data_IF_175508937868
#
_entry.id   IF_175508937868
#
_cell.length_a   1.000
_cell.length_b   1.000
_cell.length_c   1.000
_cell.angle_alpha   90.00
_cell.angle_beta   90.00
_cell.angle_gamma   90.00
#
_symmetry.space_group_name_H-M   'P 1'
#
loop_
_entity.id
_entity.type
_entity.pdbx_description
1 polymer ?
#
# COMPACT_ATOMS: atom_id res chain seq x y z
N UNK A 1 19.79 14.56 -13.91
CA UNK A 1 19.07 14.33 -12.61
C UNK A 1 19.23 12.81 -12.39
N UNK A 2 19.48 11.96 -11.27
CA UNK A 2 19.73 10.99 -11.09
C UNK A 2 18.12 10.73 -11.02
N UNK A 3 17.53 9.51 -11.42
CA UNK A 3 16.52 8.60 -10.92
C UNK A 3 16.65 8.28 -9.53
N UNK A 4 16.13 8.68 -8.74
CA UNK A 4 16.08 8.15 -7.69
C UNK A 4 15.16 6.69 -7.36
N UNK A 5 16.18 5.47 -7.66
CA UNK A 5 15.04 4.48 -7.68
C UNK A 5 14.60 3.33 -6.58
N UNK A 6 13.64 3.15 -6.68
CA UNK A 6 12.87 2.26 -5.78
C UNK A 6 13.22 0.95 -6.10
N UNK A 7 13.31 0.10 -5.13
CA UNK A 7 13.31 -1.63 -5.02
C UNK A 7 13.15 -2.15 -3.64
N UNK A 8 12.25 -3.39 -4.22
CA UNK A 8 12.27 -4.43 -2.91
C UNK A 8 12.38 -6.01 -3.51
N UNK A 9 13.21 -6.70 -2.49
CA UNK A 9 13.77 -7.65 -2.88
C UNK A 9 12.45 -8.79 -2.61
N UNK A 10 11.81 -8.86 -3.87
CA UNK A 10 10.51 -9.79 -3.65
C UNK A 10 10.53 -11.14 -2.99
N UNK A 11 11.69 -11.84 -2.87
CA UNK A 11 12.10 -13.31 -1.86
C UNK A 11 11.36 -12.45 -0.84
N UNK A 12 12.21 -11.73 -0.30
CA UNK A 12 11.66 -11.57 1.11
C UNK A 12 10.05 -10.78 1.60
N UNK A 13 9.22 -10.52 0.10
CA UNK A 13 8.10 -10.69 0.46
C UNK A 13 7.23 -10.96 1.43
N UNK A 14 6.59 -10.71 2.32
CA UNK A 14 5.73 -11.44 3.21
C UNK A 14 4.46 -11.71 2.62
N UNK A 15 3.41 -12.94 2.54
CA UNK A 15 2.13 -13.20 2.11
C UNK A 15 1.51 -13.65 3.14
N UNK A 16 -0.07 -13.39 3.39
CA UNK A 16 -0.56 -14.13 4.09
C UNK A 16 -2.16 -14.34 3.15
N UNK A 17 -2.87 -15.18 3.73
CA UNK A 17 -3.96 -15.36 3.05
C UNK A 17 -5.60 -15.54 4.05
N UNK A 18 -6.21 -15.05 4.84
CA UNK A 18 -7.64 -14.71 5.16
C UNK A 18 -8.44 -15.04 4.06
N UNK A 19 -10.00 -14.89 5.08
CA UNK A 19 -11.25 -14.87 4.58
C UNK A 19 -12.09 -13.74 5.62
N UNK A 20 -13.13 -13.22 4.64
CA UNK A 20 -13.50 -11.61 4.86
C UNK A 20 -14.59 -12.25 5.74
N UNK A 21 -14.64 -11.31 6.93
CA UNK A 21 -15.87 -11.56 8.09
C UNK A 21 -17.06 -11.24 7.18
N UNK A 22 -17.08 -10.61 5.79
CA UNK A 22 -18.53 -10.25 5.27
C UNK A 22 -19.40 -11.26 4.58
N UNK A 23 -18.38 -12.18 3.89
CA UNK A 23 -18.58 -13.02 2.94
C UNK A 23 -17.93 -14.59 2.74
N UNK A 24 -16.86 -14.75 3.38
CA UNK A 24 -15.75 -15.91 3.62
C UNK A 24 -14.97 -16.03 2.66
N UNK A 25 -14.85 -15.06 1.16
CA UNK A 25 -13.87 -14.96 0.25
C UNK A 25 -12.54 -14.31 0.46
N UNK A 26 -12.28 -15.38 0.23
CA UNK A 26 -10.31 -14.81 0.51
C UNK A 26 -9.82 -13.67 0.41
N UNK A 27 -8.66 -12.75 1.19
CA UNK A 27 -8.36 -12.06 1.34
C UNK A 27 -6.96 -12.20 1.19
N UNK A 28 -6.26 -11.68 -0.06
CA UNK A 28 -4.44 -12.17 -0.32
C UNK A 28 -3.86 -10.84 0.42
N UNK A 29 -2.97 -10.95 1.37
CA UNK A 29 -2.36 -10.12 1.80
C UNK A 29 -1.15 -10.22 1.71
N UNK A 30 -0.13 -8.53 1.57
CA UNK A 30 0.86 -8.59 0.82
C UNK A 30 1.55 -7.97 1.61
N UNK A 31 3.18 -7.72 1.91
CA UNK A 31 4.09 -6.24 2.35
C UNK A 31 5.25 -6.59 2.53
N UNK A 32 5.67 -5.58 2.14
CA UNK A 32 7.52 -6.23 2.25
C UNK A 32 7.58 -3.94 2.55
N UNK A 33 9.24 -4.36 2.46
CA UNK A 33 10.39 -3.40 2.53
C UNK A 33 10.54 -3.05 1.28
N UNK A 34 10.40 -1.36 1.12
CA UNK A 34 11.11 -0.28 0.06
C UNK A 34 12.41 0.47 0.08
N UNK A 35 13.39 0.11 -0.45
CA UNK A 35 14.24 0.58 -0.49
C UNK A 35 14.51 1.86 -1.85
N UNK A 36 14.89 3.23 -1.08
CA UNK A 36 15.19 4.24 -2.04
C UNK A 36 16.82 4.34 -2.11
N UNK A 37 17.14 3.85 -3.16
CA UNK A 37 18.91 4.11 -3.27
C UNK A 37 19.58 2.94 -2.33
N UNK A 38 18.84 1.75 -2.16
CA UNK A 38 19.45 0.67 -1.18
C UNK A 38 19.32 1.42 -0.10
N UNK A 39 18.63 2.10 0.36
CA UNK A 39 18.27 2.45 2.06
C UNK A 39 16.47 2.31 2.42
N UNK A 40 16.46 1.56 3.35
CA UNK A 40 15.26 1.39 3.82
C UNK A 40 14.15 2.77 3.92
N UNK A 41 13.24 2.55 3.40
CA UNK A 41 12.45 3.65 2.79
C UNK A 41 11.08 3.76 3.33
N UNK A 42 10.70 2.74 2.75
CA UNK A 42 8.53 2.37 2.86
C UNK A 42 8.74 1.15 3.34
N UNK A 43 7.49 0.68 4.39
CA UNK A 43 6.83 -0.38 4.15
C UNK A 43 5.51 -0.37 3.73
N UNK A 44 4.82 -1.05 2.90
CA UNK A 44 3.65 -1.76 2.24
C UNK A 44 2.99 -2.28 2.72
N UNK A 45 1.60 -2.57 2.69
CA UNK A 45 0.68 -3.63 3.03
C UNK A 45 -0.24 -3.82 2.36
N UNK A 46 -0.48 -4.28 1.46
CA UNK A 46 -1.70 -4.37 0.24
C UNK A 46 -2.71 -5.38 0.81
N UNK A 47 -3.74 -5.17 0.66
CA UNK A 47 -4.63 -6.42 0.89
C UNK A 47 -5.66 -6.43 -0.02
N UNK A 48 -5.58 -7.32 -1.38
CA UNK A 48 -6.52 -8.15 -2.26
C UNK A 48 -7.53 -8.77 -2.06
N UNK A 49 -8.44 -8.13 -2.37
CA UNK A 49 -10.41 -8.65 -1.61
C UNK A 49 -10.88 -9.47 -2.68
N UNK A 50 -11.26 -10.72 -2.47
CA UNK A 50 -11.93 -11.56 -4.13
C UNK A 50 -13.39 -11.80 -3.56
N UNK A 51 -13.99 -10.16 -3.37
CA UNK A 51 -15.32 -10.47 -3.45
C UNK A 51 -16.08 -11.00 -4.21
N UNK A 52 -16.98 -12.10 -4.21
CA UNK A 52 -17.72 -12.21 -5.49
C UNK A 52 -18.86 -11.67 -5.93
N UNK A 53 -19.31 -11.35 -6.97
CA UNK A 53 -19.93 -10.49 -7.76
C UNK A 53 -19.76 -8.82 -7.63
N UNK A 54 -18.46 -8.43 -6.45
CA UNK A 54 -17.87 -7.08 -6.75
C UNK A 54 -16.74 -7.10 -8.03
N UNK A 55 -16.38 -6.12 -7.94
CA UNK A 55 -14.83 -5.77 -8.47
C UNK A 55 -13.60 -5.67 -8.02
N UNK A 56 -13.02 -6.38 -8.33
CA UNK A 56 -11.64 -6.35 -7.99
C UNK A 56 -10.95 -4.93 -6.97
N UNK A 57 -10.83 -5.08 -5.81
CA UNK A 57 -10.00 -3.80 -5.26
C UNK A 57 -9.05 -4.53 -4.21
N UNK A 58 -7.85 -3.37 -4.20
CA UNK A 58 -6.86 -3.44 -3.65
C UNK A 58 -6.51 -2.46 -2.34
N UNK A 59 -6.36 -2.37 -1.37
CA UNK A 59 -6.48 -1.54 -0.20
C UNK A 59 -5.18 -1.47 0.12
N UNK A 60 -3.84 -0.31 -0.34
CA UNK A 60 -2.96 -0.25 0.03
C UNK A 60 -2.56 0.65 1.36
N UNK A 61 -1.79 0.40 2.46
CA UNK A 61 -1.37 1.68 3.44
C UNK A 61 0.22 1.31 3.02
N UNK A 62 0.84 2.29 3.20
CA UNK A 62 2.10 3.20 2.82
C UNK A 62 2.85 3.41 4.37
N UNK A 63 3.64 3.17 4.89
CA UNK A 63 4.73 3.59 6.09
C UNK A 63 5.78 3.97 5.51
N UNK A 64 5.99 5.82 5.33
CA UNK A 64 7.14 6.19 4.85
C UNK A 64 7.59 6.59 6.11
N UNK A 65 9.23 6.22 5.94
CA UNK A 65 10.23 6.73 7.26
C UNK A 65 10.96 5.92 7.56
N UNK A 66 12.17 6.24 8.39
CA UNK A 66 13.36 6.01 8.26
C UNK A 66 13.09 4.44 9.23
N UNK A 67 13.80 3.49 8.61
CA UNK A 67 13.88 2.51 9.19
C UNK A 67 14.94 1.87 10.00
N UNK A 68 16.15 2.03 9.76
CA UNK A 68 17.24 1.88 10.31
C UNK A 68 17.74 2.27 12.26
N UNK A 69 16.58 2.83 12.47
CA UNK A 69 16.16 3.43 13.77
C UNK A 69 15.33 2.29 14.79
N UNK A 70 15.38 2.34 16.21
CA UNK A 70 14.40 1.94 16.94
C UNK A 70 13.24 2.57 17.36
N UNK A 71 13.01 4.18 16.37
CA UNK A 71 11.57 4.64 16.87
C UNK A 71 11.19 4.87 15.65
N UNK A 72 9.82 4.90 15.52
CA UNK A 72 8.76 5.24 14.58
C UNK A 72 8.47 6.95 14.51
N UNK A 73 9.35 8.06 15.00
CA UNK A 73 8.57 9.63 14.89
C UNK A 73 8.44 9.75 14.07
N UNK A 74 9.52 9.48 12.78
CA UNK A 74 9.41 10.04 11.82
C UNK A 74 8.02 9.56 11.00
N UNK A 75 7.81 8.31 11.32
CA UNK A 75 6.67 7.60 10.17
C UNK A 75 5.67 8.38 9.73
N UNK A 76 5.01 8.26 8.95
CA UNK A 76 3.54 9.01 8.69
C UNK A 76 3.04 8.09 7.35
N UNK A 77 1.82 7.38 7.66
CA UNK A 77 1.13 6.51 7.06
C UNK A 77 0.10 6.95 6.08
N UNK A 78 0.18 6.43 4.78
CA UNK A 78 -1.09 7.03 4.12
C UNK A 78 -1.81 5.44 3.24
N UNK A 79 -3.13 5.43 3.16
CA UNK A 79 -3.79 4.64 2.34
C UNK A 79 -4.25 5.07 1.47
N UNK A 80 -4.71 3.67 -0.17
CA UNK A 80 -5.42 3.94 -0.82
C UNK A 80 -6.31 2.72 -0.99
N UNK A 81 -7.30 3.45 -2.03
CA UNK A 81 -7.89 1.97 -2.78
C UNK A 81 -7.43 1.81 -4.42
N UNK A 82 -7.19 0.88 -4.63
CA UNK A 82 -7.06 0.65 -6.01
C UNK A 82 -8.44 -0.17 -6.59
N UNK A 83 -8.68 0.07 -7.54
CA UNK A 83 -10.01 -0.55 -7.83
C UNK A 83 -10.83 0.17 -9.43
N UNK A 84 -11.92 -0.12 -9.80
CA UNK A 84 -12.57 0.55 -10.79
C UNK A 84 -13.18 1.75 -10.61
N UNK A 85 -12.84 2.83 -11.19
CA UNK A 85 -13.57 3.99 -10.94
C UNK A 85 -14.21 4.40 -12.44
N UNK A 86 -16.03 5.31 -12.39
CA UNK A 86 -16.43 5.41 -13.34
C UNK A 86 -15.97 5.56 -14.60
N UNK A 87 -16.16 5.70 -15.66
CA UNK A 87 -15.69 5.71 -17.23
C UNK A 87 -14.01 6.06 -16.91
N UNK A 88 -13.33 4.77 -16.19
CA UNK A 88 -12.20 4.78 -16.85
C UNK A 88 -12.07 3.61 -16.66
N UNK A 89 -11.62 2.77 -18.00
CA UNK A 89 -11.16 1.27 -18.49
C UNK A 89 -10.00 0.79 -17.52
N UNK A 90 -9.28 1.00 -16.48
CA UNK A 90 -8.98 0.67 -15.90
C UNK A 90 -8.67 1.32 -14.29
N UNK A 91 -8.30 0.11 -13.45
CA UNK A 91 -8.64 0.59 -11.99
C UNK A 91 -7.57 1.78 -11.74
N UNK A 92 -7.95 2.51 -10.83
CA UNK A 92 -6.87 3.98 -10.25
C UNK A 92 -6.99 3.97 -8.54
N UNK A 93 -5.76 4.29 -8.13
CA UNK A 93 -5.46 4.50 -6.36
C UNK A 93 -6.29 5.75 -6.72
N UNK A 94 -7.18 5.69 -5.47
CA UNK A 94 -7.76 6.98 -4.69
C UNK A 94 -7.63 6.63 -3.32
N UNK A 95 -6.63 7.90 -2.77
CA UNK A 95 -6.72 7.89 -1.62
C UNK A 95 -7.90 7.96 -0.60
N UNK A 96 -7.30 7.15 0.73
CA UNK A 96 -8.49 7.28 1.81
C UNK A 96 -8.00 7.01 3.18
N UNK A 97 -8.30 6.93 4.06
CA UNK A 97 -8.15 6.96 5.45
C UNK A 97 -6.78 5.87 5.81
N UNK A 98 -5.75 6.03 5.80
CA UNK A 98 -4.45 4.94 6.27
C UNK A 98 -5.25 4.23 7.65
N UNK A 99 -4.69 2.74 7.70
CA UNK A 99 -5.21 1.77 8.28
C UNK A 99 -6.52 1.76 8.43
N UNK A 100 -7.51 1.76 7.66
CA UNK A 100 -8.91 1.84 7.40
C UNK A 100 -10.04 0.68 8.36
N UNK A 101 -8.93 -0.55 8.68
CA UNK A 101 -9.39 -1.73 8.63
C UNK A 101 -8.82 -1.78 10.32
N UNK A 102 -8.16 -0.82 11.27
CA UNK A 102 -7.93 -0.69 12.77
C UNK A 102 -6.88 -1.25 12.42
N UNK A 103 -6.13 -1.67 11.60
CA UNK A 103 -4.96 -2.28 11.95
C UNK A 103 -3.62 -1.25 12.75
N UNK A 104 -3.75 0.07 12.96
CA UNK A 104 -2.93 1.29 13.33
C UNK A 104 -2.34 0.63 15.01
N UNK A 105 -1.05 0.47 14.51
CA UNK A 105 -0.13 0.29 16.05
C UNK A 105 1.22 1.28 16.40
N UNK A 106 2.21 1.54 17.05
CA UNK A 106 2.96 2.11 16.57
C UNK A 106 4.00 2.35 15.98
N UNK A 107 4.30 1.52 14.90
CA UNK A 107 5.03 1.52 14.02
C UNK A 107 4.84 2.35 12.50
N UNK A 108 3.34 2.44 12.84
CA UNK A 108 2.73 3.18 11.89
C UNK A 108 3.13 5.02 11.71
N UNK A 109 3.44 5.55 13.39
CA UNK A 109 3.53 7.07 13.44
C UNK A 109 2.30 7.77 13.21
N UNK A 110 2.05 8.45 12.63
CA UNK A 110 1.07 9.51 12.14
C UNK A 110 0.37 8.80 10.96
N UNK A 111 -0.82 8.31 11.62
CA UNK A 111 -1.66 7.88 10.27
C UNK A 111 -2.98 8.51 9.98
N UNK A 112 -2.52 9.49 8.31
CA UNK A 112 -3.28 9.93 7.85
C UNK A 112 -4.80 9.93 7.67
N UNK A 113 -5.39 10.86 7.50
CA UNK A 113 -6.74 10.48 6.91
C UNK A 113 -6.49 11.07 5.45
N UNK A 114 -8.09 10.46 5.25
CA UNK A 114 -7.88 11.41 3.43
C UNK A 114 -7.51 12.59 3.15
N UNK A 115 -7.97 13.87 3.98
CA UNK A 115 -8.00 15.05 4.25
C UNK A 115 -6.61 15.95 4.21
N UNK A 116 -6.11 14.72 5.63
CA UNK A 116 -4.66 15.21 5.57
C UNK A 116 -3.82 14.94 4.53
N UNK A 117 -4.00 13.40 4.33
CA UNK A 117 -2.82 13.30 2.98
C UNK A 117 -3.30 13.95 1.64
N UNK A 118 -3.83 14.48 1.15
CA UNK A 118 -4.46 14.96 -0.10
C UNK A 118 -3.72 16.84 -0.04
N UNK A 119 -3.14 16.68 1.42
CA UNK A 119 -2.18 18.23 1.54
C UNK A 119 -1.11 18.33 2.23
N UNK A 120 -0.45 16.48 2.38
CA UNK A 120 0.71 16.47 2.63
C UNK A 120 1.91 16.72 1.87
N UNK A 121 2.68 17.75 2.00
CA UNK A 121 4.06 17.51 1.44
C UNK A 121 4.43 16.14 0.66
N UNK A 122 4.23 15.06 1.32
CA UNK A 122 5.40 13.88 1.00
C UNK A 122 4.22 12.79 0.08
N UNK A 123 2.84 13.30 0.12
CA UNK A 123 2.02 12.76 -1.03
C UNK A 123 2.18 12.01 -2.43
N UNK A 124 3.55 12.75 -2.81
CA UNK A 124 4.15 12.40 -4.26
C UNK A 124 5.02 11.23 -3.86
N UNK A 125 5.63 11.59 -2.76
CA UNK A 125 6.37 9.78 -2.33
C UNK A 125 5.83 8.76 -2.05
N UNK A 126 4.35 9.16 -1.53
CA UNK A 126 3.45 8.03 -1.41
C UNK A 126 2.92 7.34 -2.37
N UNK A 127 2.53 8.13 -3.41
CA UNK A 127 2.32 7.70 -4.70
C UNK A 127 3.54 6.94 -6.19
N UNK A 128 4.80 7.22 -5.57
CA UNK A 128 5.82 7.07 -6.43
C UNK A 128 5.55 5.32 -5.45
N UNK A 129 5.35 4.93 -4.61
CA UNK A 129 5.36 3.82 -3.41
C UNK A 129 4.08 2.64 -4.27
N UNK A 130 3.28 3.32 -4.45
CA UNK A 130 2.04 2.94 -4.88
C UNK A 130 2.24 2.30 -6.22
N UNK A 131 2.92 3.51 -7.05
CA UNK A 131 2.99 3.14 -8.59
C UNK A 131 4.22 1.74 -8.87
N UNK A 132 5.26 2.01 -7.65
CA UNK A 132 6.06 0.57 -7.39
C UNK A 132 5.03 -0.69 -6.89
N UNK A 133 4.48 -0.80 -6.55
CA UNK A 133 3.98 -1.88 -6.00
C UNK A 133 2.83 -2.21 -6.99
N UNK A 134 2.15 -1.47 -7.32
CA UNK A 134 0.99 -2.08 -8.63
C UNK A 134 1.96 -2.44 -9.94
N UNK A 135 3.45 -2.04 -10.23
CA UNK A 135 4.15 -2.41 -11.27
C UNK A 135 4.58 -3.54 -10.99
N UNK A 136 4.72 -4.28 -9.59
CA UNK A 136 6.08 -5.33 -9.07
C UNK A 136 5.57 -6.10 -7.91
N UNK A 137 4.45 -5.66 -7.29
CA UNK A 137 4.05 -6.94 -6.62
C UNK A 137 3.36 -8.15 -7.15
N UNK A 138 3.40 -9.17 -7.51
CA UNK A 138 2.77 -9.91 -8.57
C UNK A 138 1.10 -10.54 -7.70
N UNK A 139 1.17 -10.14 -6.66
CA UNK A 139 -0.34 -10.98 -5.90
C UNK A 139 -1.01 -9.43 -6.16
N UNK A 140 -0.57 -8.64 -6.16
CA UNK A 140 -1.34 -7.08 -6.58
C UNK A 140 -1.63 -6.50 -7.84
N UNK A 141 -0.60 -6.75 -8.73
CA UNK A 141 -0.94 -6.57 -10.21
C UNK A 141 -1.43 -8.01 -10.87
N UNK A 142 -1.12 -9.20 -10.97
CA UNK A 142 -2.15 -10.46 -11.28
C UNK A 142 -3.89 -9.99 -11.09
N UNK A 143 -4.23 -9.35 -9.15
CA UNK A 143 -5.30 -9.15 -8.87
C UNK A 143 -5.91 -8.33 -9.75
N UNK A 144 -5.50 -7.25 -9.84
CA UNK A 144 -5.90 -5.75 -10.40
C UNK A 144 -6.16 -5.92 -12.21
N UNK A 145 -5.18 -6.60 -12.84
CA UNK A 145 -4.56 -6.32 -14.01
C UNK A 145 -4.75 -7.68 -14.92
N UNK A 146 -4.67 -8.85 -14.14
CA UNK A 146 -4.57 -10.32 -15.16
C UNK A 146 -6.31 -10.57 -15.06
#
# INVERSE_FOLDING_TARGET
METTELAADLDERQFARYECPCCDEPIERTWNMITRDGIAYAAYFANSYHHTGQAHDTWIDVILGTWDSDTADDHVTFGCRVGPVQNNPNPAATLVQACLDGSADDVHGVVLSRADGLVHPRLPEFWSVVDYVLANDPTVSDHLYG
#
